data_IF_912689000528
#
_entry.id   IF_912689000528
#
_cell.length_a   1.000
_cell.length_b   1.000
_cell.length_c   1.000
_cell.angle_alpha   90.00
_cell.angle_beta   90.00
_cell.angle_gamma   90.00
#
_symmetry.space_group_name_H-M   'P 1'
#
loop_
_entity.id
_entity.type
_entity.pdbx_description
1 polymer ?
#
# COMPACT_ATOMS: atom_id res chain seq x y z
N UNK A 1 0.13 25.98 -1.42
CA UNK A 1 -0.98 26.21 -0.14
C UNK A 1 -2.20 25.91 -0.49
N UNK A 2 -3.50 27.01 -0.93
CA UNK A 2 -4.96 26.76 -1.41
C UNK A 2 -4.74 26.00 -2.53
N UNK A 3 -3.93 25.52 -3.44
CA UNK A 3 -4.23 24.13 -4.14
C UNK A 3 -3.83 22.79 -3.42
N UNK A 4 -2.67 22.60 -2.75
CA UNK A 4 -2.54 21.65 -2.01
C UNK A 4 -3.43 21.18 -0.96
N UNK A 5 -4.12 22.39 -0.34
CA UNK A 5 -5.47 21.90 0.58
C UNK A 5 -6.79 21.33 -0.32
N UNK A 6 -6.64 22.24 -1.20
CA UNK A 6 -8.15 21.68 -2.26
C UNK A 6 -7.81 20.48 -2.47
N UNK A 7 -6.80 19.78 -3.08
CA UNK A 7 -6.17 17.98 -3.73
C UNK A 7 -6.71 17.39 -2.00
N UNK A 8 -6.04 17.88 -1.08
CA UNK A 8 -6.08 16.86 0.27
C UNK A 8 -7.43 17.22 0.82
N UNK A 9 -8.42 18.01 0.87
CA UNK A 9 -10.24 17.86 1.01
C UNK A 9 -10.48 17.16 -0.01
N UNK A 10 -10.19 17.47 -1.26
CA UNK A 10 -10.93 16.23 -2.69
C UNK A 10 -10.59 15.16 -2.26
N UNK A 11 -9.45 15.01 -1.97
CA UNK A 11 -8.90 13.32 -1.98
C UNK A 11 -9.67 12.65 -0.67
N UNK A 12 -9.77 13.65 0.40
CA UNK A 12 -10.20 12.92 1.40
C UNK A 12 -11.95 12.55 1.44
N UNK A 13 -12.33 13.13 0.56
CA UNK A 13 -13.67 12.92 0.17
C UNK A 13 -14.02 11.83 -0.91
N UNK A 14 -13.08 11.59 -1.92
CA UNK A 14 -13.18 10.32 -3.08
C UNK A 14 -12.69 9.14 -2.16
N UNK A 15 -11.89 9.49 -1.17
CA UNK A 15 -11.40 8.23 -0.33
C UNK A 15 -12.85 7.35 0.51
N UNK A 16 -13.53 8.83 0.95
CA UNK A 16 -14.51 8.32 1.74
C UNK A 16 -15.39 7.65 0.83
N UNK A 17 -15.86 8.08 -0.15
CA UNK A 17 -16.94 7.61 -1.13
C UNK A 17 -16.34 6.38 -1.40
N UNK A 18 -15.18 6.03 -1.74
CA UNK A 18 -15.06 4.75 -2.36
C UNK A 18 -14.35 4.02 -1.66
N UNK A 19 -14.57 3.92 -0.57
CA UNK A 19 -14.60 3.02 1.05
C UNK A 19 -16.07 2.54 1.11
N UNK A 20 -16.66 3.81 1.06
CA UNK A 20 -17.93 3.07 1.24
C UNK A 20 -18.81 2.39 0.30
N UNK A 21 -18.58 2.31 -0.09
CA UNK A 21 -18.99 1.02 -1.77
C UNK A 21 -18.39 0.00 -1.31
N UNK A 22 -17.16 -0.47 -1.09
CA UNK A 22 -16.72 -1.63 -0.93
C UNK A 22 -17.29 -3.09 0.13
N UNK A 23 -17.62 -3.75 -0.56
CA UNK A 23 -18.54 -5.39 0.11
C UNK A 23 -17.82 -5.46 1.34
N UNK A 24 -18.52 -5.68 2.55
CA UNK A 24 -17.21 -6.00 3.87
C UNK A 24 -17.05 -7.56 3.73
N UNK A 25 -17.03 -8.56 2.61
CA UNK A 25 -16.44 -9.56 2.20
C UNK A 25 -14.46 -9.10 1.55
N UNK A 26 -14.51 -7.77 1.69
CA UNK A 26 -13.26 -7.38 1.20
C UNK A 26 -12.83 -6.56 2.19
N UNK A 27 -13.35 -6.11 3.08
CA UNK A 27 -12.84 -4.95 4.19
C UNK A 27 -11.47 -5.49 4.50
N UNK A 28 -11.28 -7.22 4.97
CA UNK A 28 -9.94 -7.29 5.44
C UNK A 28 -8.39 -7.27 4.17
N UNK A 29 -8.88 -7.67 2.78
CA UNK A 29 -7.80 -7.63 1.67
C UNK A 29 -8.13 -6.14 1.73
N UNK A 30 -9.07 -5.02 1.68
CA UNK A 30 -8.57 -3.88 1.66
C UNK A 30 -7.84 -2.74 2.89
N UNK A 31 -7.72 -3.36 4.09
CA UNK A 31 -6.88 -3.25 4.89
C UNK A 31 -5.23 -3.24 4.68
N UNK A 32 -5.57 -4.40 4.06
CA UNK A 32 -4.02 -5.03 3.39
C UNK A 32 -3.23 -4.12 2.27
N UNK A 33 -4.19 -3.65 1.42
CA UNK A 33 -3.98 -3.15 0.20
C UNK A 33 -3.82 -1.63 0.69
N UNK A 34 -4.62 -0.81 1.66
CA UNK A 34 -3.93 0.81 2.09
C UNK A 34 -2.82 0.77 2.79
N UNK A 35 -2.98 -0.98 3.65
CA UNK A 35 -1.52 -0.98 4.13
C UNK A 35 -0.42 -0.73 3.25
N UNK A 36 -0.22 -1.07 1.76
CA UNK A 36 0.52 -1.21 0.97
C UNK A 36 1.03 -0.07 0.42
N UNK A 37 -0.50 0.65 0.03
CA UNK A 37 -0.85 2.25 -0.47
C UNK A 37 0.20 3.14 0.71
N UNK A 38 0.23 2.79 1.68
CA UNK A 38 0.55 4.53 2.59
C UNK A 38 2.39 4.20 2.73
N UNK A 39 2.62 3.25 2.44
CA UNK A 39 4.56 3.13 1.96
C UNK A 39 4.62 3.56 1.01
N UNK A 40 4.23 4.76 0.20
CA UNK A 40 4.62 6.20 -0.89
C UNK A 40 5.70 6.72 0.53
N UNK A 41 5.40 6.90 2.15
CA UNK A 41 6.52 7.10 2.64
C UNK A 41 7.85 7.20 1.95
N UNK A 42 8.18 5.86 1.34
CA UNK A 42 8.92 5.35 0.62
C UNK A 42 9.82 6.42 -0.12
N UNK A 43 8.80 7.29 -1.19
CA UNK A 43 9.16 8.12 -1.78
C UNK A 43 9.67 9.15 -1.11
N UNK A 44 9.09 9.37 -0.05
CA UNK A 44 9.85 10.61 0.86
C UNK A 44 11.21 10.68 1.02
N UNK A 45 11.45 9.40 1.50
CA UNK A 45 12.49 8.82 1.87
C UNK A 45 14.44 9.07 0.56
N UNK A 46 13.32 8.55 -0.35
CA UNK A 46 14.38 8.67 -1.67
C UNK A 46 14.66 9.95 -2.36
N UNK A 47 13.74 11.07 -2.10
CA UNK A 47 13.85 12.16 -2.73
C UNK A 47 14.74 13.16 -1.37
N UNK A 48 14.34 12.34 -0.12
CA UNK A 48 15.99 13.22 0.75
C UNK A 48 16.97 12.80 0.72
N UNK A 49 17.23 11.39 0.55
CA UNK A 49 18.71 11.13 0.71
C UNK A 49 19.60 11.40 -0.06
N UNK A 50 19.69 12.43 -1.36
CA UNK A 50 20.49 12.83 -2.09
C UNK A 50 21.00 14.67 -1.46
N UNK A 51 20.51 15.09 -0.66
CA UNK A 51 20.70 16.18 -0.58
C UNK A 51 20.71 15.97 1.43
N UNK A 52 20.30 14.98 1.79
CA UNK A 52 20.84 14.93 3.19
C UNK A 52 22.36 15.23 3.48
N UNK A 53 23.08 15.37 4.61
CA UNK A 53 24.39 15.86 4.73
C UNK A 53 24.20 15.00 6.12
N UNK A 54 25.05 14.04 6.70
CA UNK A 54 25.85 13.84 8.19
C UNK A 54 25.40 12.38 8.59
N UNK A 55 25.97 12.32 9.39
CA UNK A 55 26.22 10.01 9.50
C UNK A 55 24.87 9.87 9.99
N UNK A 56 23.89 10.84 11.21
CA UNK A 56 22.99 10.31 11.54
C UNK A 56 21.83 10.49 10.45
N UNK A 57 21.54 11.34 9.83
CA UNK A 57 21.06 11.95 8.61
C UNK A 57 20.53 10.22 7.56
N UNK A 58 21.90 9.50 6.94
CA UNK A 58 22.30 9.14 6.53
C UNK A 58 21.61 7.70 6.93
N UNK A 59 21.82 7.46 8.03
CA UNK A 59 21.43 6.37 8.77
C UNK A 59 20.02 5.77 9.18
N UNK A 60 19.36 7.46 9.48
CA UNK A 60 17.68 7.62 9.34
C UNK A 60 17.09 6.95 8.30
N UNK A 61 17.67 7.42 7.08
CA UNK A 61 17.47 7.44 6.04
C UNK A 61 17.36 5.67 5.20
N UNK A 62 18.48 5.30 5.59
CA UNK A 62 19.18 3.92 5.25
C UNK A 62 17.70 2.83 5.87
N UNK A 63 17.46 2.95 7.38
CA UNK A 63 16.39 2.70 7.83
C UNK A 63 14.94 3.01 7.61
N UNK A 64 14.94 3.96 7.21
CA UNK A 64 13.73 4.49 6.43
C UNK A 64 13.07 4.09 5.21
N UNK A 65 14.31 4.00 4.62
CA UNK A 65 14.10 3.44 2.92
C UNK A 65 14.09 1.78 3.22
N UNK A 66 14.62 1.01 4.22
CA UNK A 66 14.92 -0.06 4.31
C UNK A 66 12.78 -0.67 4.87
N UNK A 67 12.43 0.29 5.55
CA UNK A 67 10.95 -0.03 6.25
C UNK A 67 10.03 0.25 5.12
N UNK A 68 10.15 1.67 4.49
CA UNK A 68 8.94 1.81 3.44
C UNK A 68 8.97 0.61 2.49
N UNK A 69 10.37 0.24 2.02
CA UNK A 69 10.30 -1.43 1.11
C UNK A 69 10.08 -2.52 1.78
N UNK A 70 9.91 -2.78 2.59
CA UNK A 70 9.23 -3.95 3.46
C UNK A 70 8.24 -3.55 3.64
N UNK A 71 7.63 -2.45 3.84
CA UNK A 71 5.88 -1.93 3.85
C UNK A 71 5.45 -1.99 2.77
N UNK A 72 6.29 -1.82 1.35
CA UNK A 72 5.71 -1.94 0.39
C UNK A 72 5.18 -3.16 -0.35
N UNK A 73 6.82 -4.15 -0.57
CA UNK A 73 6.41 -5.23 -0.84
C UNK A 73 6.07 -5.86 0.13
N UNK A 74 5.82 -6.01 1.51
CA UNK A 74 4.77 -6.74 2.38
C UNK A 74 3.95 -6.56 2.31
N UNK A 75 3.18 -5.51 2.15
CA UNK A 75 1.87 -5.19 1.87
C UNK A 75 1.12 -5.59 0.83
N UNK A 76 1.72 -5.14 -0.74
CA UNK A 76 1.57 -5.83 -1.87
C UNK A 76 1.14 -7.15 -2.22
N UNK A 77 2.26 -8.05 -1.61
CA UNK A 77 2.04 -9.60 -1.12
C UNK A 77 1.37 -10.43 -0.30
N UNK A 78 1.29 -9.95 0.72
CA UNK A 78 -0.56 -9.93 1.86
C UNK A 78 -1.06 -9.79 1.03
N UNK A 79 -1.73 -8.52 -0.12
CA UNK A 79 -2.99 -8.31 -0.30
C UNK A 79 -3.34 -9.31 -1.88
N UNK A 80 -1.89 -9.48 -2.50
CA UNK A 80 -2.60 -10.75 -3.60
C UNK A 80 -3.12 -12.05 -2.79
N UNK A 81 -2.09 -12.09 -2.22
CA UNK A 81 -2.41 -13.58 -1.15
C UNK A 81 -3.70 -13.61 -1.04
N UNK A 82 -4.47 -12.66 -0.19
CA UNK A 82 -5.55 -12.42 -0.02
C UNK A 82 -6.61 -12.23 -0.79
N UNK A 83 -6.26 -11.86 -1.94
CA UNK A 83 -7.20 -11.38 -3.05
C UNK A 83 -7.56 -12.82 -4.01
N UNK A 84 -5.90 -13.70 -4.25
CA UNK A 84 -5.85 -14.79 -4.29
C UNK A 84 -6.75 -15.86 -3.89
N UNK A 85 -7.92 -15.89 -2.60
CA UNK A 85 -8.47 -16.49 -2.11
C UNK A 85 -10.04 -15.98 -2.41
N UNK A 86 -10.23 -15.28 -3.30
CA UNK A 86 -11.62 -14.95 -4.24
C UNK A 86 -11.24 -15.90 -5.46
N UNK A 87 -10.37 -16.21 -6.46
CA UNK A 87 -10.48 -16.59 -7.06
C UNK A 87 -10.82 -18.01 -7.40
N UNK A 88 -11.76 -18.71 -7.61
CA UNK A 88 -12.44 -19.81 -7.55
C UNK A 88 -11.47 -20.83 -7.98
N UNK A 89 -11.50 -22.07 -7.24
CA UNK A 89 -10.62 -23.14 -7.50
C UNK A 89 -11.25 -23.97 -8.97
N UNK A 90 -9.85 -23.36 -9.78
CA UNK A 90 -9.70 -24.04 -10.77
C UNK A 90 -10.51 -25.73 -10.84
N UNK A 91 -11.41 -25.92 -11.16
CA UNK A 91 -11.88 -27.31 -10.92
C UNK A 91 -10.96 -28.49 -11.42
N UNK A 92 -10.57 -29.68 -10.49
CA UNK A 92 -10.17 -30.24 -11.00
C UNK A 92 -11.05 -31.08 -12.22
N UNK A 93 -9.94 -31.84 -13.11
CA UNK A 93 -10.41 -32.31 -14.13
C UNK A 93 -11.71 -33.75 -13.07
N UNK A 94 -12.39 -33.91 -13.70
CA UNK A 94 -13.28 -35.08 -13.17
C UNK A 94 -12.30 -36.60 -13.84
N UNK A 95 -11.57 -36.58 -12.47
CA UNK A 95 -11.23 -38.33 -12.59
C UNK A 95 -12.29 -39.22 -13.20
N UNK A 96 -11.25 -39.55 -14.39
CA UNK A 96 -11.28 -40.51 -15.48
C UNK A 96 -10.87 -41.59 -15.06
N UNK A 97 -11.73 -43.10 -15.44
CA UNK A 97 -11.49 -44.11 -14.35
C UNK A 97 -10.21 -44.84 -14.07
#
# INVERSE_FOLDING_TARGET
>A
MVTEIAILTLAAFVGFEVISKVPNTLHTPLMSGTNAIHGIVLLGGLLVIGPADGFVNDLLLVIAIAFGTINVIGGFLVTDRMLAMFKGKKKAPPGGP
#
